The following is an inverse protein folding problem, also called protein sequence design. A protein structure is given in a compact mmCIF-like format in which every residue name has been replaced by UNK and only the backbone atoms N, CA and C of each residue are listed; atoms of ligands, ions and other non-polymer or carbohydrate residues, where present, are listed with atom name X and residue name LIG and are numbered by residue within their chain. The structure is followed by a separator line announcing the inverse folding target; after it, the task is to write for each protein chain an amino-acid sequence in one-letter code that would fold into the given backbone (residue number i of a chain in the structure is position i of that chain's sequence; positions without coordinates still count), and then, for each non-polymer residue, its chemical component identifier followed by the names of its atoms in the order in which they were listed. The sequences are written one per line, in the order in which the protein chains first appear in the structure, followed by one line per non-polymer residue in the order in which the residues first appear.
data_IF_128805406316
#
_entry.id   IF_128805406316
#
_cell.length_a   1.000
_cell.length_b   1.000
_cell.length_c   1.000
_cell.angle_alpha   90.00
_cell.angle_beta   90.00
_cell.angle_gamma   90.00
#
_symmetry.space_group_name_H-M   'P 1'
#
loop_
_entity.id
_entity.type
_entity.pdbx_description
1 polymer ?
#
# COMPACT_ATOMS: atom_id res chain seq x y z
N UNK A 1 -17.88 -15.52 21.34
CA UNK A 1 -16.34 -16.00 22.31
C UNK A 1 -15.61 -14.89 21.83
N UNK A 2 -14.75 -14.66 22.04
CA UNK A 2 -13.79 -13.10 21.95
C UNK A 2 -13.69 -13.43 20.54
N UNK A 3 -14.49 -12.37 19.79
CA UNK A 3 -13.40 -11.97 18.59
C UNK A 3 -11.97 -12.08 18.46
N UNK A 4 -11.49 -12.65 17.50
CA UNK A 4 -9.99 -12.02 17.01
C UNK A 4 -9.65 -11.16 16.94
N UNK A 5 -8.55 -10.15 17.74
CA UNK A 5 -8.20 -9.02 17.61
C UNK A 5 -6.60 -9.02 17.08
N UNK A 6 -7.02 -8.30 16.00
CA UNK A 6 -5.47 -7.80 15.32
C UNK A 6 -5.44 -6.16 15.81
N UNK A 7 -3.63 -6.02 15.86
CA UNK A 7 -3.14 -4.36 15.89
C UNK A 7 -2.80 -3.99 14.56
N UNK A 8 -2.85 -3.31 13.98
CA UNK A 8 -2.61 -2.71 12.74
C UNK A 8 -1.82 -1.32 13.41
N UNK A 9 -0.57 -1.58 12.86
CA UNK A 9 0.13 -0.44 12.60
C UNK A 9 0.88 0.51 11.38
N UNK A 10 0.46 1.75 11.21
CA UNK A 10 0.84 2.22 9.96
C UNK A 10 2.43 2.89 10.31
N UNK A 11 3.36 2.31 9.48
CA UNK A 11 4.76 2.82 9.77
C UNK A 11 5.13 4.31 9.89
N UNK A 12 5.99 4.66 10.51
CA UNK A 12 6.28 6.41 10.63
C UNK A 12 5.09 7.15 11.21
N UNK A 13 5.17 8.72 10.86
CA UNK A 13 3.77 9.14 10.91
C UNK A 13 4.43 10.82 11.32
N UNK A 14 3.81 11.51 11.42
CA UNK A 14 3.74 13.04 11.82
C UNK A 14 4.87 13.75 11.08
N UNK A 15 5.87 13.82 12.14
CA UNK A 15 7.54 14.44 11.83
C UNK A 15 8.03 13.01 11.40
N UNK A 16 8.28 11.63 11.49
CA UNK A 16 8.49 10.84 10.91
C UNK A 16 8.11 10.64 9.83
N UNK A 17 8.72 11.38 8.57
CA UNK A 17 8.15 10.96 6.98
C UNK A 17 8.58 9.27 6.79
N UNK A 18 9.49 8.19 7.33
CA UNK A 18 10.22 7.30 6.43
C UNK A 18 10.60 7.49 5.37
N UNK A 19 11.14 6.78 4.68
CA UNK A 19 11.81 6.91 3.49
C UNK A 19 11.44 7.76 2.59
N UNK A 20 11.64 8.96 1.60
CA UNK A 20 11.32 9.60 0.70
C UNK A 20 12.00 9.53 -0.49
N UNK A 21 11.27 9.71 -1.68
CA UNK A 21 11.48 9.19 -3.16
C UNK A 21 10.15 10.10 -4.35
N UNK A 22 11.43 10.80 -4.74
CA UNK A 22 10.52 11.99 -5.36
C UNK A 22 9.70 12.51 -5.01
N UNK A 23 9.92 13.07 -3.57
CA UNK A 23 8.62 13.30 -2.91
C UNK A 23 7.67 12.56 -2.48
N UNK A 24 7.30 11.37 -2.62
CA UNK A 24 6.34 11.08 -1.83
C UNK A 24 6.72 10.26 -0.50
N UNK A 25 6.08 10.43 0.43
CA UNK A 25 6.43 9.74 1.98
C UNK A 25 6.01 8.73 2.65
N UNK A 26 6.81 7.72 2.58
CA UNK A 26 6.57 6.32 3.43
C UNK A 26 4.96 6.47 4.28
N UNK A 27 5.55 7.13 5.05
CA UNK A 27 4.01 7.00 6.47
C UNK A 27 2.84 8.19 5.96
N UNK A 28 2.67 8.27 4.38
CA UNK A 28 1.54 8.64 3.50
C UNK A 28 0.81 7.17 3.07
N UNK A 29 1.64 6.66 2.29
CA UNK A 29 1.81 5.12 1.66
C UNK A 29 0.94 4.35 3.17
N UNK A 30 1.84 3.92 3.94
CA UNK A 30 1.74 2.89 5.11
C UNK A 30 0.16 3.38 5.83
N UNK A 31 -0.34 4.54 6.00
CA UNK A 31 -1.27 4.83 6.74
C UNK A 31 -2.76 4.73 5.71
N UNK A 32 -2.57 4.51 4.58
CA UNK A 32 -3.45 4.74 3.64
C UNK A 32 -3.01 3.11 3.62
N UNK A 33 -2.70 2.31 3.10
CA UNK A 33 -2.58 1.09 2.80
C UNK A 33 -3.18 0.43 4.31
N UNK A 34 -2.63 0.87 5.50
CA UNK A 34 -3.22 0.29 7.09
C UNK A 34 -4.79 0.40 7.02
N UNK A 35 -5.29 1.79 6.48
CA UNK A 35 -6.85 1.69 6.78
C UNK A 35 -7.36 1.18 5.97
N UNK A 36 -7.13 0.51 4.65
CA UNK A 36 -7.43 -0.10 3.77
C UNK A 36 -7.68 -1.74 4.08
N UNK A 37 -6.76 -2.46 4.38
CA UNK A 37 -6.47 -3.79 5.36
C UNK A 37 -7.09 -3.73 6.50
N UNK A 38 -7.37 -2.48 7.24
CA UNK A 38 -8.01 -2.93 8.51
C UNK A 38 -9.49 -2.81 7.73
N UNK A 39 -10.23 -2.54 7.21
CA UNK A 39 -11.48 -1.99 6.79
C UNK A 39 -11.68 -3.47 6.06
N UNK A 40 -10.97 -3.87 5.13
CA UNK A 40 -11.24 -5.41 5.06
C UNK A 40 -11.29 -6.65 6.34
N UNK A 41 -10.75 -6.53 6.42
CA UNK A 41 -10.33 -7.04 7.91
C UNK A 41 -11.68 -7.11 8.87
N UNK A 42 -12.16 -5.80 9.12
CA UNK A 42 -13.47 -5.58 9.98
C UNK A 42 -14.73 -5.98 9.28
N UNK A 43 -15.00 -6.09 7.69
CA UNK A 43 -15.49 -6.25 7.07
C UNK A 43 -15.81 -8.38 7.28
N UNK A 44 -14.59 -8.53 7.16
CA UNK A 44 -14.70 -10.32 8.08
C UNK A 44 -14.24 -10.34 9.44
N UNK A 45 -15.21 -9.64 9.87
CA UNK A 45 -15.66 -9.93 10.95
C UNK A 45 -14.43 -9.62 11.89
N UNK A 46 -13.30 -9.34 11.85
CA UNK A 46 -12.24 -9.17 12.42
C UNK A 46 -12.06 -7.78 13.56
N UNK A 47 -11.83 -7.94 14.78
CA UNK A 47 -11.58 -6.63 15.74
C UNK A 47 -9.95 -6.02 15.45
N UNK A 48 -10.26 -4.70 14.97
CA UNK A 48 -9.14 -3.64 14.42
C UNK A 48 -8.99 -3.33 14.95
N UNK A 49 -7.50 -3.05 16.08
CA UNK A 49 -7.35 -1.41 16.71
C UNK A 49 -6.14 -1.07 15.72
N UNK A 50 -5.85 -0.02 15.87
CA UNK A 50 -4.68 0.91 14.99
C UNK A 50 -4.12 1.61 16.11
N UNK A 51 -2.79 1.68 15.69
CA UNK A 51 -1.58 2.09 16.45
C UNK A 51 -1.97 4.07 16.21
N UNK A 52 -2.39 4.15 14.66
CA UNK A 52 -2.35 5.58 14.47
C UNK A 52 -3.50 5.56 13.21
N UNK A 53 -4.44 6.62 13.13
CA UNK A 53 -5.67 6.64 12.35
C UNK A 53 -5.66 8.14 11.58
N UNK A 54 -4.57 8.69 12.00
CA UNK A 54 -3.97 10.13 11.29
C UNK A 54 -2.48 10.25 11.27
N UNK A 55 -2.04 11.66 10.97
CA UNK A 55 -0.67 11.59 10.77
C UNK A 55 -0.18 12.49 11.44
N UNK A 56 0.08 11.46 12.42
CA UNK A 56 0.70 11.37 14.13
C UNK A 56 1.75 11.02 13.72
N UNK A 57 3.08 11.23 14.49
CA UNK A 57 4.00 10.61 14.94
C UNK A 57 4.12 9.81 16.42
N UNK A 58 4.07 8.72 16.48
CA UNK A 58 4.44 7.94 17.57
C UNK A 58 5.70 7.17 17.26
N UNK A 59 6.25 6.76 18.67
CA UNK A 59 7.56 6.21 18.65
C UNK A 59 7.11 4.59 18.48
N UNK A 60 8.45 3.99 17.80
CA UNK A 60 8.22 2.44 17.69
C UNK A 60 7.95 1.35 19.32
N UNK A 61 8.68 2.31 20.54
CA UNK A 61 8.42 1.93 21.74
C UNK A 61 6.73 2.20 21.71
N UNK A 62 6.25 2.90 22.01
CA UNK A 62 4.78 3.18 21.96
C UNK A 62 3.84 2.77 21.60
N UNK A 63 4.17 2.24 19.82
CA UNK A 63 3.04 1.33 19.03
C UNK A 63 3.18 -0.36 19.70
N UNK A 64 4.33 -0.59 19.94
CA UNK A 64 4.33 -1.69 20.21
C UNK A 64 3.99 -1.79 22.14
N UNK A 65 4.45 -1.06 22.55
CA UNK A 65 3.38 -0.50 24.48
C UNK A 65 1.78 -0.66 24.18
N UNK A 66 1.42 0.37 23.39
CA UNK A 66 0.03 0.28 22.39
C UNK A 66 -0.70 -1.25 22.08
N UNK A 67 -0.05 -1.96 21.52
CA UNK A 67 -0.50 -2.71 20.77
C UNK A 67 -0.77 -3.96 21.88
N UNK A 68 0.24 -4.05 22.61
CA UNK A 68 0.55 -5.03 24.09
C UNK A 68 -1.00 -4.89 25.40
N UNK A 69 -1.50 -2.97 25.04
CA UNK A 69 -2.64 -2.84 26.08
C UNK A 69 -3.44 -3.03 25.25
N UNK A 70 -3.76 -3.45 23.92
CA UNK A 70 -4.71 -3.42 23.02
C UNK A 70 -5.92 -4.66 23.09
N UNK A 71 -5.22 -5.84 23.76
CA UNK A 71 -5.50 -7.30 24.00
C UNK A 71 -5.19 -7.83 22.66
N UNK A 72 -4.31 -7.73 21.77
CA UNK A 72 -4.60 -8.05 20.06
C UNK A 72 -3.71 -9.15 20.02
N UNK A 73 -4.13 -10.16 19.43
CA UNK A 73 -4.07 -11.45 19.24
C UNK A 73 -2.59 -12.05 18.26
N UNK A 74 -2.62 -10.71 17.35
CA UNK A 74 -1.26 -10.77 16.42
C UNK A 74 -1.07 -9.02 16.44
N UNK A 75 0.01 -8.78 15.50
CA UNK A 75 0.24 -7.80 15.57
C UNK A 75 1.22 -7.38 13.90
N UNK A 76 0.37 -6.40 13.00
CA UNK A 76 0.97 -6.25 11.76
C UNK A 76 1.34 -4.78 11.75
N UNK A 77 2.43 -4.82 11.35
CA UNK A 77 3.01 -3.34 10.75
C UNK A 77 3.39 -3.02 9.37
N UNK A 78 2.83 -2.31 8.73
CA UNK A 78 2.82 -1.81 7.23
C UNK A 78 3.80 -0.86 7.03
N UNK A 79 4.95 -1.29 6.16
CA UNK A 79 5.87 -0.54 5.68
C UNK A 79 6.60 -0.64 4.43
N UNK A 80 7.30 0.36 3.58
CA UNK A 80 7.32 0.80 2.29
C UNK A 80 8.77 0.21 2.27
N UNK A 81 10.12 -0.53 1.99
CA UNK A 81 10.99 -0.59 1.95
C UNK A 81 11.62 0.34 1.08
N UNK A 82 12.93 0.91 1.82
CA UNK A 82 14.16 1.29 0.32
C UNK A 82 15.19 0.94 0.49
N UNK A 83 15.93 1.12 -0.62
CA UNK A 83 17.33 0.73 -0.68
C UNK A 83 18.21 2.19 -1.02
N UNK A 84 19.48 1.78 -1.23
CA UNK A 84 20.39 2.55 -0.90
C UNK A 84 20.44 3.60 -2.44
N UNK A 85 20.46 2.96 -3.08
CA UNK A 85 20.19 3.67 -4.30
C UNK A 85 19.08 3.46 -5.32
N UNK A 86 18.11 4.34 -5.87
CA UNK A 86 16.89 4.12 -6.74
C UNK A 86 17.20 3.11 -7.48
N UNK A 87 15.66 2.07 -8.00
CA UNK A 87 15.45 0.94 -8.74
C UNK A 87 16.79 0.00 -8.52
N UNK A 88 17.48 -0.21 -7.29
CA UNK A 88 18.28 -1.03 -7.20
C UNK A 88 17.68 -2.63 -6.67
N UNK A 89 16.44 -2.63 -5.82
CA UNK A 89 15.83 -3.46 -5.74
C UNK A 89 13.91 -3.27 -5.91
N UNK A 90 13.86 -4.47 -5.92
CA UNK A 90 11.92 -4.32 -6.50
C UNK A 90 11.56 -5.68 -6.04
N UNK A 91 10.49 -5.68 -4.80
CA UNK A 91 9.76 -6.50 -4.23
C UNK A 91 8.89 -6.48 -3.13
N UNK A 92 8.51 -7.50 -2.38
CA UNK A 92 7.70 -7.71 -1.21
C UNK A 92 8.64 -8.60 -0.47
N UNK A 93 8.70 -8.55 1.31
CA UNK A 93 9.22 -8.99 2.26
C UNK A 93 8.50 -8.49 3.52
N UNK A 94 8.10 -9.80 4.08
CA UNK A 94 7.78 -9.37 5.46
C UNK A 94 8.72 -10.02 7.05
N UNK A 95 9.02 -9.10 7.73
CA UNK A 95 9.84 -9.37 8.85
C UNK A 95 9.77 -9.63 10.00
N UNK A 96 10.07 -10.60 10.24
CA UNK A 96 9.50 -11.60 11.87
C UNK A 96 10.97 -11.40 12.98
N UNK A 97 10.62 -11.27 13.99
CA UNK A 97 11.62 -11.39 15.21
C UNK A 97 12.13 -12.44 14.84
N UNK A 98 11.60 -13.51 15.19
CA UNK A 98 11.94 -15.05 14.47
C UNK A 98 11.18 -15.90 13.54
N UNK A 99 11.32 -16.78 13.03
CA UNK A 99 11.04 -17.36 11.14
C UNK A 99 10.58 -18.90 12.36
N UNK A 100 9.57 -18.25 13.03
CA UNK A 100 8.68 -19.45 13.72
C UNK A 100 7.27 -19.59 14.15
N UNK A 101 6.81 -20.83 14.14
CA UNK A 101 5.25 -20.14 14.71
C UNK A 101 4.38 -19.65 13.80
N UNK A 102 2.63 -19.15 14.48
CA UNK A 102 1.95 -18.45 14.00
C UNK A 102 2.46 -17.06 12.96
N UNK A 103 3.51 -16.25 13.71
CA UNK A 103 4.35 -15.34 12.91
C UNK A 103 5.03 -15.37 11.45
N UNK A 104 5.38 -16.69 11.18
CA UNK A 104 6.24 -17.12 10.38
C UNK A 104 5.04 -17.57 9.20
N UNK A 105 4.22 -18.45 9.38
CA UNK A 105 3.15 -18.45 8.48
C UNK A 105 2.49 -16.85 8.25
N UNK A 106 1.60 -16.58 9.09
CA UNK A 106 1.25 -14.95 8.58
C UNK A 106 2.46 -14.27 7.57
N UNK A 107 3.62 -14.23 7.68
CA UNK A 107 4.55 -14.00 6.82
C UNK A 107 4.69 -14.56 5.67
N UNK A 108 4.81 -15.14 5.37
CA UNK A 108 4.46 -16.58 3.84
C UNK A 108 3.47 -16.47 3.61
N UNK A 109 2.16 -16.20 4.21
CA UNK A 109 0.75 -16.31 3.42
C UNK A 109 0.67 -14.63 2.66
N UNK A 110 0.92 -13.59 3.46
CA UNK A 110 0.84 -12.44 3.16
C UNK A 110 2.09 -12.23 1.86
N UNK A 111 3.30 -12.75 1.81
CA UNK A 111 3.98 -12.52 0.66
C UNK A 111 3.62 -13.50 -0.51
N UNK A 112 2.71 -14.68 -0.22
CA UNK A 112 2.30 -15.41 -1.22
C UNK A 112 1.08 -14.21 -2.09
N UNK A 113 0.16 -14.07 -1.01
CA UNK A 113 -0.64 -12.78 -1.45
C UNK A 113 -0.27 -11.96 -2.50
N UNK A 114 0.73 -10.94 -1.75
CA UNK A 114 1.30 -9.95 -2.40
C UNK A 114 1.92 -10.39 -3.94
N UNK A 115 2.53 -11.65 -4.08
CA UNK A 115 3.45 -11.97 -5.25
C UNK A 115 1.71 -12.32 -6.27
N UNK A 116 0.76 -12.80 -5.67
CA UNK A 116 -0.31 -13.29 -6.90
C UNK A 116 -0.65 -11.82 -7.42
N UNK A 117 -0.28 -10.47 -6.48
CA UNK A 117 -0.79 -9.53 -7.00
C UNK A 117 0.09 -8.69 -7.68
N UNK A 118 0.98 -9.54 -7.70
CA UNK A 118 2.54 -8.84 -8.98
C UNK A 118 3.93 -8.30 -8.80
N UNK A 119 3.81 -8.27 -7.27
CA UNK A 119 5.17 -8.53 -6.54
C UNK A 119 6.10 -9.65 -6.51
N UNK A 120 7.14 -9.13 -6.74
CA UNK A 120 8.19 -10.42 -6.96
C UNK A 120 8.19 -10.61 -5.44
N UNK A 121 8.20 -11.18 -4.51
CA UNK A 121 8.70 -12.01 -3.42
C UNK A 121 9.68 -12.23 -2.94
N UNK A 122 9.98 -11.77 -2.11
CA UNK A 122 11.70 -11.80 -1.79
C UNK A 122 11.76 -12.29 -0.04
N UNK A 123 10.75 -12.98 0.20
CA UNK A 123 10.77 -14.14 1.26
C UNK A 123 10.51 -13.26 2.92
N UNK A 124 10.78 -13.98 3.78
CA UNK A 124 11.00 -13.84 5.17
C UNK A 124 12.16 -13.45 5.94
N UNK A 125 12.63 -12.35 6.22
CA UNK A 125 13.60 -12.18 6.83
C UNK A 125 13.45 -12.19 8.38
N UNK A 126 14.58 -12.45 9.23
CA UNK A 126 14.49 -12.12 10.39
C UNK A 126 15.27 -10.93 10.84
N UNK A 127 14.49 -9.91 11.85
CA UNK A 127 15.13 -8.63 12.24
C UNK A 127 14.80 -8.69 13.94
N UNK A 128 15.87 -9.04 14.53
CA UNK A 128 15.61 -9.24 15.78
C UNK A 128 16.07 -7.36 16.47
N UNK A 129 16.37 -6.63 15.89
CA UNK A 129 16.69 -5.34 15.89
C UNK A 129 15.28 -3.93 16.00
N UNK A 130 14.29 -4.82 15.29
CA UNK A 130 13.24 -3.56 15.20
C UNK A 130 12.01 -4.05 16.32
N UNK A 131 12.16 -2.62 17.26
CA UNK A 131 11.50 -2.58 18.29
C UNK A 131 10.11 -3.00 18.46
N UNK A 132 9.59 -2.65 16.83
CA UNK A 132 8.22 -3.62 17.19
C UNK A 132 8.12 -4.91 16.82
N UNK A 133 8.77 -5.26 16.44
CA UNK A 133 8.64 -7.06 16.65
C UNK A 133 9.64 -7.51 18.18
N UNK A 134 9.97 -6.76 18.89
CA UNK A 134 11.04 -7.10 19.85
C UNK A 134 10.15 -7.23 21.01
N UNK A 135 9.40 -5.93 20.83
CA UNK A 135 8.35 -5.25 22.21
C UNK A 135 7.23 -5.92 22.19
N UNK A 136 6.56 -6.23 21.46
CA UNK A 136 5.31 -7.04 21.40
C UNK A 136 5.18 -8.23 21.95
N UNK A 137 3.98 -8.20 22.50
CA UNK A 137 3.82 -9.87 23.22
C UNK A 137 3.27 -10.93 22.68
N UNK A 138 2.28 -10.51 21.51
CA UNK A 138 1.80 -11.23 20.58
C UNK A 138 2.56 -12.01 19.43
N UNK A 139 2.35 -12.73 18.91
CA UNK A 139 2.92 -12.93 17.04
C UNK A 139 2.77 -11.42 16.32
N UNK A 140 3.97 -11.01 15.61
CA UNK A 140 3.95 -10.12 15.57
C UNK A 140 5.02 -10.02 13.52
N UNK A 141 4.36 -9.14 12.79
CA UNK A 141 5.14 -9.25 11.77
C UNK A 141 5.31 -7.97 11.09
N UNK A 142 6.31 -7.46 10.39
CA UNK A 142 6.50 -6.31 9.44
C UNK A 142 6.25 -6.23 7.94
N UNK A 143 5.43 -5.99 7.55
CA UNK A 143 5.11 -6.05 6.04
C UNK A 143 5.83 -4.94 5.25
N UNK A 144 7.07 -4.84 4.21
CA UNK A 144 7.31 -4.39 3.06
C UNK A 144 6.77 -4.38 2.13
N UNK A 145 5.92 -3.52 1.93
CA UNK A 145 4.82 -3.59 0.64
C UNK A 145 5.70 -2.84 -0.79
N UNK A 146 6.47 -3.58 -1.46
CA UNK A 146 7.41 -2.89 -2.17
C UNK A 146 8.66 -1.51 -1.61
N UNK A 147 9.20 -1.61 -2.65
CA UNK A 147 10.18 -0.23 -2.31
C UNK A 147 9.85 0.93 -3.10
N UNK A 148 9.68 1.85 -2.00
CA UNK A 148 9.41 3.17 -2.12
C UNK A 148 10.28 4.15 -3.21
N UNK A 149 11.30 3.48 -3.04
CA UNK A 149 12.44 4.29 -4.41
C UNK A 149 12.99 3.51 -5.37
N UNK A 150 11.65 2.83 -5.98
CA UNK A 150 11.37 1.81 -6.83
C UNK A 150 10.46 2.32 -7.94
N UNK A 151 10.32 2.69 -8.78
CA UNK A 151 9.50 3.49 -9.47
C UNK A 151 8.64 1.87 -10.46
N UNK A 152 9.29 0.86 -10.50
CA UNK A 152 8.09 -0.26 -10.72
C UNK A 152 7.12 -0.91 -9.76
N UNK A 153 7.64 -0.41 -8.48
CA UNK A 153 7.39 -0.74 -7.07
C UNK A 153 6.21 0.30 -6.88
N UNK A 154 6.34 1.37 -7.06
CA UNK A 154 5.61 2.57 -7.04
C UNK A 154 4.28 2.47 -8.02
N UNK A 155 4.67 2.11 -9.02
CA UNK A 155 3.92 2.04 -10.47
C UNK A 155 2.71 0.85 -10.04
N UNK A 156 2.96 -0.08 -9.33
CA UNK A 156 2.29 -1.20 -8.94
C UNK A 156 1.41 -0.79 -7.65
N UNK A 157 2.42 -0.39 -6.79
CA UNK A 157 1.74 -0.18 -5.97
C UNK A 157 0.36 1.25 -6.24
N UNK A 158 0.54 1.73 -6.77
CA UNK A 158 -0.29 3.04 -7.07
C UNK A 158 -1.93 2.11 -8.09
N UNK A 159 -1.38 1.40 -8.83
CA UNK A 159 -2.30 0.64 -9.74
C UNK A 159 -3.34 0.08 -8.97
N UNK A 160 -2.45 -0.93 -8.35
CA UNK A 160 -3.13 -2.43 -7.16
C UNK A 160 -3.50 -2.45 -6.30
N UNK A 161 -3.54 -0.79 -5.94
CA UNK A 161 -3.75 -0.50 -4.51
C UNK A 161 -4.95 -1.23 -4.00
N UNK A 162 -5.98 -1.76 -4.30
CA UNK A 162 -7.45 -2.24 -3.64
C UNK A 162 -6.35 -4.31 -3.50
N UNK A 163 -6.03 -4.56 -4.56
CA UNK A 163 -5.75 -5.90 -4.69
C UNK A 163 -4.71 -6.09 -3.57
N UNK A 164 -3.41 -5.09 -3.11
CA UNK A 164 -2.27 -4.81 -2.55
C UNK A 164 -3.21 -5.07 -1.03
N UNK A 165 -4.20 -4.18 -0.74
CA UNK A 165 -4.91 -4.37 0.65
C UNK A 165 -5.73 -5.67 0.85
N UNK A 166 -6.00 -5.89 -0.16
CA UNK A 166 -7.07 -7.28 -0.36
C UNK A 166 -5.79 -8.92 0.33
N UNK A 167 -4.69 -8.52 -0.54
CA UNK A 167 -3.91 -8.97 -0.52
C UNK A 167 -3.10 -9.70 0.78
N UNK A 168 -2.79 -8.37 1.50
CA UNK A 168 -2.10 -8.78 2.94
C UNK A 168 -3.35 -8.92 3.69
N UNK A 169 -4.78 -8.54 3.72
CA UNK A 169 -5.90 -9.24 4.48
C UNK A 169 -6.53 -10.30 4.50
N UNK A 170 -6.25 -10.99 2.58
CA UNK A 170 -6.29 -12.60 2.56
C UNK A 170 -5.03 -13.32 3.04
N UNK A 171 -3.79 -13.20 3.20
CA UNK A 171 -2.58 -13.79 4.00
C UNK A 171 -2.87 -13.77 5.52
N UNK A 172 -3.31 -12.66 5.77
CA UNK A 172 -3.60 -12.73 7.34
C UNK A 172 -5.05 -13.90 7.60
N UNK A 173 -6.16 -13.51 7.04
CA UNK A 173 -6.99 -14.61 7.66
C UNK A 173 -7.11 -16.04 7.47
N UNK A 174 -6.09 -16.13 6.08
CA UNK A 174 -5.50 -17.80 5.86
C UNK A 174 -4.76 -18.24 7.08
N UNK A 175 -4.62 -17.48 7.94
CA UNK A 175 -3.39 -18.00 9.35
C UNK A 175 -3.82 -17.73 10.37
N UNK A 176 -5.24 -17.00 10.41
CA UNK A 176 -5.86 -17.40 11.85
C UNK A 176 -7.00 -18.27 12.18
N UNK A 177 -7.50 -18.97 13.04
CA UNK A 177 -8.50 -19.97 13.32
C UNK A 177 -9.62 -19.42 13.13
N UNK A 178 -10.06 -20.06 12.06
CA UNK A 178 -11.40 -19.75 11.34
C UNK A 178 -12.67 -19.76 12.58
N UNK A 179 -12.91 -18.53 13.32
CA UNK A 179 -13.95 -18.63 13.86
C UNK A 179 -15.21 -18.14 13.58
N UNK A 180 -15.59 -18.46 12.29
CA UNK A 180 -17.14 -18.29 12.24
C UNK A 180 -17.54 -19.70 11.40
N UNK A 181 -18.46 -20.44 11.64
CA UNK A 181 -19.37 -21.21 10.99
C UNK A 181 -20.17 -20.80 9.68
N UNK A 182 -19.79 -20.42 8.73
CA UNK A 182 -20.53 -20.27 7.36
C UNK A 182 -19.69 -19.08 6.41
N UNK A 183 -19.02 -19.48 5.50
CA UNK A 183 -18.93 -19.55 4.31
C UNK A 183 -18.10 -19.92 3.41
N UNK A 184 -17.93 -21.29 2.89
CA UNK A 184 -16.88 -22.19 2.66
C UNK A 184 -17.29 -22.04 0.96
N UNK A 185 -16.56 -20.57 -0.06
CA UNK A 185 -16.52 -21.21 -0.85
C UNK A 185 -14.88 -21.49 -1.53
N UNK A 186 -14.90 -22.74 -1.35
CA UNK A 186 -13.48 -23.73 -1.49
C UNK A 186 -13.54 -23.45 -2.76
N UNK A 187 -12.87 -22.88 -3.88
CA UNK A 187 -12.22 -23.53 -5.10
C UNK A 187 -11.03 -23.85 -4.82
N UNK A 188 -11.02 -25.04 -4.60
CA UNK A 188 -9.84 -26.42 -4.60
C UNK A 188 -10.12 -26.54 -6.18
N UNK A 189 -8.97 -25.89 -6.89
CA UNK A 189 -8.48 -26.24 -8.26
C UNK A 189 -7.57 -27.73 -7.59
N UNK A 190 -8.41 -28.54 -8.77
CA UNK A 190 -8.08 -30.18 -8.88
C UNK A 190 -6.24 -29.94 -9.34
N UNK A 191 -5.61 -29.86 -8.53
CA UNK A 191 -4.03 -30.77 -9.20
C UNK A 191 -4.08 -31.60 -9.32
N UNK A 192 -4.88 -33.08 -10.80
CA UNK A 192 -4.55 -34.44 -9.88
C UNK A 192 -2.94 -34.39 -10.30
N UNK A 193 -2.21 -35.23 -9.47
CA UNK A 193 -1.08 -35.79 -9.16
C UNK A 193 -1.63 -37.24 -9.98
N UNK A 194 -0.83 -37.14 -10.92
CA UNK A 194 -0.87 -38.80 -11.83
C UNK A 194 0.79 -39.86 -11.14
N UNK A 195 0.34 -40.23 -9.99
CA UNK A 195 1.35 -40.87 -9.82
C UNK A 195 1.86 -42.18 -10.14
N UNK A 196 2.74 -42.44 -11.45
CA UNK A 196 2.49 -43.94 -11.76
C UNK A 196 4.24 -44.16 -11.66
N UNK A 197 4.07 -45.77 -10.50
CA UNK A 197 4.76 -46.21 -9.52
C UNK A 197 6.04 -46.63 -10.64
N UNK A 198 6.68 -47.02 -10.37
CA UNK A 198 7.85 -48.28 -11.06
C UNK A 198 9.26 -48.13 -9.68
N UNK A 199 9.54 -49.38 -9.22
CA UNK A 199 10.29 -49.61 -8.27
C UNK A 199 11.97 -50.15 -9.29
N UNK A 200 13.31 -49.26 -8.71
CA UNK A 200 14.31 -51.03 -8.60
C UNK A 200 15.19 -50.25 -7.75
N UNK A 201 15.81 -50.56 -6.61
CA UNK A 201 16.96 -51.38 -6.02
C UNK A 201 17.96 -50.42 -6.28
N UNK A 202 18.61 -50.79 -4.90
CA UNK A 202 20.13 -51.06 -4.81
C UNK A 202 21.54 -50.25 -5.21
N UNK A 203 22.08 -49.91 -4.25
CA UNK A 203 23.11 -49.73 -3.47
C UNK A 203 24.49 -48.76 -3.55
N UNK A 204 24.90 -48.18 -2.75
CA UNK A 204 26.10 -48.49 -2.09
C UNK A 204 27.06 -47.08 -2.73
N UNK A 205 27.36 -46.91 -1.16
CA UNK A 205 28.98 -46.29 -0.69
C UNK A 205 29.83 -45.27 -1.75
N UNK A 206 29.71 -43.96 -0.75
CA UNK A 206 31.52 -43.97 -0.64
C UNK A 206 31.82 -42.12 -0.02
N UNK A 207 32.07 -41.87 0.63
CA UNK A 207 32.61 -40.48 1.39
C UNK A 207 33.77 -40.16 0.38
N UNK A 208 33.63 -39.10 0.50
CA UNK A 208 34.69 -37.94 1.18
C UNK A 208 34.77 -36.41 1.15
N UNK A 209 34.45 -35.88 1.65
CA UNK A 209 35.67 -34.93 2.44
C UNK A 209 35.90 -34.08 1.26
N UNK A 210 35.60 -32.74 1.43
CA UNK A 210 36.22 -30.94 1.41
C UNK A 210 35.87 -29.88 1.74
N UNK A 211 36.66 -29.31 2.89
CA UNK A 211 35.87 -27.94 3.55
C UNK A 211 36.93 -27.02 2.15
N UNK A 212 35.76 -26.45 2.40
CA UNK A 212 36.97 -24.91 2.21
C UNK A 212 35.82 -23.18 2.08
N UNK A 213 35.39 -22.50 2.69
CA UNK A 213 36.21 -21.43 2.92
C UNK A 213 35.11 -20.55 3.17
N UNK A 214 35.20 -19.85 4.77
CA UNK A 214 34.38 -18.94 5.40
C UNK A 214 34.95 -17.63 4.51
N UNK A 215 34.11 -16.81 4.14
CA UNK A 215 34.35 -15.08 3.80
C UNK A 215 33.28 -14.02 4.20
N UNK A 216 33.56 -13.59 5.33
CA UNK A 216 32.76 -12.37 5.73
C UNK A 216 31.98 -11.60 5.22
N UNK A 217 30.60 -11.41 6.01
CA UNK A 217 29.88 -10.25 5.82
C UNK A 217 30.08 -9.38 7.01
N UNK A 218 30.68 -8.39 6.02
CA UNK A 218 30.68 -7.01 6.88
C UNK A 218 29.62 -6.55 7.29
N UNK A 219 29.39 -6.08 8.46
CA UNK A 219 27.97 -5.02 9.08
C UNK A 219 28.37 -3.72 8.47
N UNK A 220 27.60 -3.39 7.62
CA UNK A 220 27.52 -1.97 7.19
C UNK A 220 26.99 -1.05 8.63
N UNK A 221 27.19 -0.03 9.06
CA UNK A 221 26.86 0.96 10.32
C UNK A 221 25.73 1.77 9.22
N UNK A 222 24.75 2.35 10.27
CA UNK A 222 23.74 3.49 9.76
C UNK A 222 24.89 4.83 9.58
N UNK A 223 24.36 4.82 8.32
CA UNK A 223 24.73 6.90 8.03
C UNK A 223 23.85 7.46 8.28
N UNK A 224 24.17 8.51 8.67
CA UNK A 224 23.56 9.78 9.20
C UNK A 224 22.88 10.91 8.30
N UNK A 225 21.71 11.21 7.94
CA UNK A 225 20.77 11.57 7.17
C UNK A 225 20.94 13.29 7.78
N UNK A 226 21.83 13.87 7.26
CA UNK A 226 22.18 15.45 7.29
C UNK A 226 22.71 15.85 5.78
N UNK A 227 22.06 16.43 5.23
CA UNK A 227 22.03 17.88 4.43
C UNK A 227 21.20 17.21 2.77
N UNK A 228 20.20 18.06 2.27
CA UNK A 228 20.30 19.11 1.11
C UNK A 228 19.20 19.63 1.38
N UNK A 229 18.60 20.96 1.67
CA UNK A 229 17.97 21.73 1.57
C UNK A 229 17.93 22.63 -0.04
N UNK A 230 17.64 21.88 -0.65
CA UNK A 230 17.21 22.68 -2.11
C UNK A 230 15.96 23.69 -2.57
N UNK A 231 15.98 24.67 -2.21
CA UNK A 231 15.17 26.22 -2.09
C UNK A 231 14.11 25.98 -3.65
N UNK A 232 13.47 26.41 -3.41
CA UNK A 232 11.76 26.59 -4.33
C UNK A 232 11.75 27.98 -4.58
N UNK A 233 12.32 28.14 -5.45
CA UNK A 233 11.32 29.90 -5.88
C UNK A 233 10.10 29.90 -5.53
N UNK A 234 9.86 31.41 -5.30
CA UNK A 234 8.77 31.37 -4.84
C UNK A 234 8.30 32.36 -6.16
N UNK A 235 6.62 31.44 -6.83
CA UNK A 235 5.90 32.47 -7.38
C UNK A 235 5.06 31.30 -8.34
N UNK A 236 4.16 30.77 -6.97
CA UNK A 236 2.81 30.20 -7.13
C UNK A 236 2.02 30.96 -6.86
N UNK A 237 0.97 31.91 -7.33
CA UNK A 237 0.01 32.35 -6.75
C UNK A 237 -1.27 31.10 -7.44
N UNK A 238 -1.38 30.45 -6.46
CA UNK A 238 -2.91 29.31 -6.94
C UNK A 238 -3.75 30.06 -5.77
N UNK A 239 -4.70 30.67 -7.50
CA UNK A 239 -6.04 31.34 -6.80
C UNK A 239 -6.78 29.79 -6.58
N UNK A 240 -7.24 29.55 -4.95
CA UNK A 240 -8.24 28.92 -4.61
C UNK A 240 -9.97 29.63 -4.54
N UNK A 241 -10.62 29.66 -5.78
CA UNK A 241 -11.58 30.17 -6.08
C UNK A 241 -12.47 29.26 -5.04
N UNK A 242 -13.10 30.52 -3.84
CA UNK A 242 -14.22 30.13 -2.55
C UNK A 242 -15.37 29.49 -2.96
N UNK A 243 -14.89 28.36 -2.82
CA UNK A 243 -16.35 27.36 -2.98
C UNK A 243 -17.66 28.00 -1.81
N UNK A 244 -18.48 28.17 -3.47
CA UNK A 244 -20.27 28.94 -2.61
C UNK A 244 -20.80 27.62 -1.98
N UNK A 245 -20.74 27.83 -0.37
CA UNK A 245 -21.75 26.87 0.14
C UNK A 245 -23.15 26.57 0.01
N UNK A 246 -23.58 25.25 -1.37
CA UNK A 246 -24.70 25.69 -1.58
C UNK A 246 -24.48 24.28 -2.46
N UNK A 247 -23.86 22.99 -2.00
CA UNK A 247 -24.06 21.61 -2.54
C UNK A 247 -24.72 20.93 -1.43
N UNK A 248 -26.16 20.53 -1.79
CA UNK A 248 -26.91 19.05 -1.72
C UNK A 248 -26.26 18.11 -2.50
N UNK A 249 -25.85 16.99 -1.47
CA UNK A 249 -25.80 15.89 -2.54
C UNK A 249 -27.31 15.39 -3.35
N UNK A 250 -26.55 15.31 -4.34
CA UNK A 250 -28.03 15.31 -5.28
C UNK A 250 -27.91 13.52 -5.19
N UNK A 251 -28.90 13.38 -4.43
CA UNK A 251 -29.47 11.37 -4.13
C UNK A 251 -29.61 10.68 -5.43
N UNK A 252 -28.77 9.10 -5.50
CA UNK A 252 -28.57 8.63 -6.64
C UNK A 252 -29.80 8.15 -7.49
N UNK A 253 -30.31 8.55 -8.73
CA UNK A 253 -31.67 7.45 -9.44
C UNK A 253 -31.01 6.06 -9.86
N UNK A 254 -31.08 5.48 -8.57
CA UNK A 254 -31.55 3.85 -9.27
C UNK A 254 -32.74 3.94 -9.98
N UNK A 255 -32.98 3.48 -11.41
CA UNK A 255 -33.94 2.85 -12.12
C UNK A 255 -34.34 3.71 -12.88
N UNK A 256 -33.84 3.66 -14.25
CA UNK A 256 -34.91 3.18 -15.43
C UNK A 256 -33.89 3.48 -16.64
N UNK A 257 -34.39 2.29 -17.75
CA UNK A 257 -33.49 2.13 -19.07
C UNK A 257 -34.20 3.41 -19.97
N UNK A 258 -33.72 3.91 -20.92
CA UNK A 258 -33.79 4.76 -21.59
C UNK A 258 -32.45 5.01 -22.06
N UNK A 259 -32.20 4.93 -23.12
CA UNK A 259 -30.97 5.19 -24.20
C UNK A 259 -30.85 6.73 -24.58
N UNK A 260 -30.93 7.38 -24.18
CA UNK A 260 -30.57 9.00 -24.58
C UNK A 260 -29.10 9.23 -24.78
N UNK A 261 -28.51 9.10 -25.56
CA UNK A 261 -26.92 9.43 -26.29
C UNK A 261 -27.27 10.72 -26.85
N UNK A 262 -27.16 11.75 -25.34
CA UNK A 262 -26.83 13.20 -25.92
C UNK A 262 -26.71 13.93 -24.15
N UNK A 263 -25.66 14.09 -23.90
CA UNK A 263 -25.28 14.83 -22.63
C UNK A 263 -25.29 13.71 -21.50
N UNK A 264 -24.64 13.04 -21.45
CA UNK A 264 -24.60 12.10 -19.95
C UNK A 264 -23.36 12.93 -18.92
N UNK A 265 -23.56 13.38 -18.48
CA UNK A 265 -22.91 14.15 -17.04
C UNK A 265 -22.09 13.21 -16.50
N UNK A 266 -20.70 13.70 -16.32
CA UNK A 266 -19.47 12.96 -16.32
C UNK A 266 -18.65 13.56 -15.35
N UNK A 267 -18.04 12.59 -14.00
CA UNK A 267 -17.61 13.20 -12.84
C UNK A 267 -15.95 13.35 -13.70
N UNK A 268 -15.63 14.47 -13.45
CA UNK A 268 -13.95 14.85 -13.77
C UNK A 268 -13.06 15.21 -12.97
N UNK A 269 -12.15 14.88 -12.88
CA UNK A 269 -11.08 14.96 -11.50
C UNK A 269 -10.00 16.56 -12.18
N UNK A 270 -10.47 17.71 -11.48
CA UNK A 270 -10.23 18.82 -11.50
C UNK A 270 -8.55 19.15 -11.29
N UNK A 271 -7.49 19.38 -11.76
CA UNK A 271 -6.33 19.69 -10.49
C UNK A 271 -5.94 21.20 -10.73
N UNK A 272 -6.29 21.39 -11.68
CA UNK A 272 -6.16 23.19 -11.68
C UNK A 272 -6.97 24.19 -12.74
N UNK A 273 -7.05 25.23 -12.40
CA UNK A 273 -7.65 26.21 -13.41
C UNK A 273 -6.60 27.36 -13.63
N UNK A 274 -6.26 27.96 -14.60
CA UNK A 274 -5.42 28.41 -14.92
C UNK A 274 -6.28 29.90 -15.69
N UNK A 275 -5.45 30.89 -15.79
CA UNK A 275 -5.71 32.19 -16.89
C UNK A 275 -4.40 32.34 -17.67
N UNK A 276 -3.37 31.64 -17.57
CA UNK A 276 -2.02 31.54 -18.30
C UNK A 276 -2.19 30.21 -18.51
N UNK A 277 -2.55 30.17 -20.08
CA UNK A 277 -2.39 28.75 -20.68
C UNK A 277 -1.16 27.88 -20.62
N UNK A 278 0.30 28.74 -20.53
CA UNK A 278 1.59 28.40 -20.02
C UNK A 278 1.63 27.61 -19.33
N UNK A 279 0.84 27.99 -17.76
CA UNK A 279 0.48 27.34 -16.40
C UNK A 279 0.17 26.11 -16.55
N UNK A 280 -0.98 26.07 -17.52
CA UNK A 280 -1.75 25.03 -17.50
C UNK A 280 -1.23 23.89 -18.29
N UNK A 281 -0.71 24.08 -19.32
CA UNK A 281 0.23 23.26 -19.72
C UNK A 281 1.79 23.07 -19.41
N UNK A 282 1.80 23.71 -18.19
CA UNK A 282 3.53 23.26 -17.54
C UNK A 282 2.55 22.27 -16.07
N UNK A 283 1.48 22.44 -15.67
CA UNK A 283 0.54 21.69 -14.98
C UNK A 283 0.23 20.38 -15.87
N UNK A 284 -0.34 20.18 -16.77
CA UNK A 284 -0.76 19.31 -18.33
C UNK A 284 0.67 18.43 -18.05
N UNK A 285 1.57 18.88 -18.53
CA UNK A 285 3.32 18.12 -18.50
C UNK A 285 3.22 17.49 -17.75
N UNK A 286 3.45 18.04 -16.13
CA UNK A 286 3.74 17.03 -15.06
C UNK A 286 3.11 16.14 -14.64
N UNK A 287 1.69 16.65 -15.05
CA UNK A 287 0.99 15.06 -14.91
C UNK A 287 1.15 13.98 -15.72
N UNK A 288 1.40 14.40 -17.20
CA UNK A 288 1.54 13.56 -18.17
C UNK A 288 3.08 12.42 -17.96
N UNK A 289 3.92 13.21 -17.38
CA UNK A 289 5.31 12.50 -16.67
C UNK A 289 4.82 12.08 -15.61
N UNK A 290 4.02 12.06 -15.18
CA UNK A 290 3.86 10.97 -13.55
C UNK A 290 2.36 10.21 -14.23
N UNK A 291 2.40 9.68 -15.66
CA UNK A 291 1.56 8.72 -16.39
C UNK A 291 -0.05 8.94 -15.58
N UNK A 292 -0.68 9.64 -15.67
CA UNK A 292 -2.02 10.88 -15.58
C UNK A 292 -2.69 10.71 -16.92
N UNK A 293 -3.72 10.22 -17.53
CA UNK A 293 -4.32 10.73 -19.24
C UNK A 293 -5.09 12.28 -18.65
N UNK A 294 -4.14 13.34 -18.21
CA UNK A 294 -4.62 14.73 -18.15
C UNK A 294 -5.00 15.09 -19.81
N UNK A 295 -5.84 16.44 -19.29
CA UNK A 295 -6.29 17.31 -20.68
C UNK A 295 -6.64 18.56 -19.97
N UNK A 296 -6.53 19.34 -21.10
CA UNK A 296 -6.78 20.85 -21.01
C UNK A 296 -8.32 21.17 -21.77
N UNK A 297 -9.27 21.83 -20.72
CA UNK A 297 -10.56 22.71 -21.03
C UNK A 297 -10.38 23.81 -21.30
N UNK A 298 -11.05 24.80 -21.86
CA UNK A 298 -10.72 26.32 -21.87
C UNK A 298 -12.27 26.60 -21.78
N UNK A 299 -12.82 27.38 -20.31
CA UNK A 299 -14.11 27.27 -19.64
C UNK A 299 -14.08 28.33 -19.07
N UNK A 300 -15.23 29.38 -18.80
CA UNK A 300 -15.40 30.82 -18.13
C UNK A 300 -14.17 31.41 -17.79
N UNK A 301 -13.37 31.77 -19.11
CA UNK A 301 -12.05 32.23 -19.06
C UNK A 301 -10.73 31.75 -18.35
N UNK A 302 -10.65 30.31 -17.97
CA UNK A 302 -10.09 29.57 -17.35
C UNK A 302 -9.41 28.65 -18.45
N UNK A 303 -8.07 27.92 -18.32
CA UNK A 303 -8.16 26.81 -18.84
C UNK A 303 -7.80 25.83 -17.73
N UNK A 304 -8.95 24.94 -17.33
CA UNK A 304 -8.82 23.80 -16.39
C UNK A 304 -8.13 22.86 -16.95
N UNK A 305 -7.27 22.22 -16.09
CA UNK A 305 -6.74 21.12 -16.54
C UNK A 305 -7.80 19.82 -15.76
N UNK A 306 -7.34 18.60 -16.10
CA UNK A 306 -8.36 17.62 -15.68
C UNK A 306 -7.74 16.27 -16.43
N UNK A 307 -8.56 15.44 -14.96
CA UNK A 307 -8.13 13.95 -15.59
C UNK A 307 -8.87 13.09 -15.23
N UNK A 308 -9.23 12.58 -16.27
CA UNK A 308 -9.96 11.40 -16.51
C UNK A 308 -11.88 11.48 -16.47
N UNK A 309 -12.30 11.37 -16.83
CA UNK A 309 -14.34 11.73 -17.03
C UNK A 309 -15.08 10.40 -17.11
N UNK A 310 -15.06 10.25 -15.97
CA UNK A 310 -16.27 8.68 -14.98
C UNK A 310 -17.24 8.87 -14.88
N UNK A 311 -18.66 7.85 -15.51
CA UNK A 311 -19.74 7.82 -15.10
C UNK A 311 -20.04 7.86 -13.73
N UNK A 312 -18.91 7.04 -13.45
CA UNK A 312 -19.20 6.33 -11.34
C UNK A 312 -18.60 7.12 -10.95
N UNK A 313 -19.12 7.79 -9.61
CA UNK A 313 -18.51 8.86 -9.21
C UNK A 313 -17.23 8.36 -8.42
N UNK A 314 -17.35 6.67 -7.57
CA UNK A 314 -16.40 6.08 -7.43
C UNK A 314 -14.92 5.98 -7.91
N UNK A 315 -15.22 6.08 -9.06
CA UNK A 315 -14.15 6.00 -10.06
C UNK A 315 -13.15 7.32 -10.31
N UNK A 316 -13.96 8.60 -9.57
CA UNK A 316 -13.43 10.04 -10.00
C UNK A 316 -13.18 10.11 -8.66
N UNK A 317 -13.45 9.48 -7.58
CA UNK A 317 -13.05 9.37 -5.98
C UNK A 317 -11.40 8.59 -5.78
N UNK A 318 -11.40 7.54 -6.59
CA UNK A 318 -10.44 6.72 -6.80
C UNK A 318 -9.10 7.36 -7.35
N UNK A 319 -9.47 8.31 -8.62
CA UNK A 319 -8.69 8.87 -9.41
C UNK A 319 -8.24 9.96 -8.66
N UNK A 320 -9.19 10.98 -8.07
CA UNK A 320 -8.71 12.10 -7.30
C UNK A 320 -7.98 11.70 -5.59
N UNK A 321 -7.88 10.67 -5.21
CA UNK A 321 -6.80 9.92 -4.09
C UNK A 321 -5.56 9.77 -4.31
N UNK A 322 -5.68 8.82 -6.02
CA UNK A 322 -4.31 8.74 -6.49
C UNK A 322 -3.74 9.58 -6.85
N UNK A 323 -4.13 11.14 -7.34
CA UNK A 323 -3.40 12.24 -7.44
C UNK A 323 -2.99 12.80 -6.50
N UNK A 324 -3.62 12.88 -5.42
CA UNK A 324 -3.53 13.44 -3.90
C UNK A 324 -2.30 12.58 -3.48
N UNK A 325 -1.65 11.56 -3.72
CA UNK A 325 -0.72 10.69 -3.05
C UNK A 325 0.81 11.13 -4.17
N UNK A 326 0.46 11.78 -5.31
CA UNK A 326 1.14 12.41 -6.17
C UNK A 326 1.11 14.08 -5.63
N UNK A 327 0.72 14.63 -4.39
CA UNK A 327 0.44 15.60 -4.42
C UNK A 327 -0.19 16.84 -5.37
N UNK A 328 -1.26 16.18 -5.93
CA UNK A 328 -1.61 17.40 -6.96
C UNK A 328 -2.95 17.64 -5.77
N UNK A 329 -3.31 18.75 -5.39
CA UNK A 329 -4.59 19.54 -5.38
C UNK A 329 -5.72 19.01 -6.17
N UNK A 330 -6.57 18.54 -5.84
CA UNK A 330 -7.50 18.21 -7.10
C UNK A 330 -9.11 18.31 -6.11
N UNK A 331 -10.35 18.35 -7.00
CA UNK A 331 -11.48 18.53 -6.20
C UNK A 331 -12.34 17.58 -8.08
N UNK A 332 -13.24 17.20 -7.63
CA UNK A 332 -14.24 16.36 -8.39
C UNK A 332 -15.55 17.42 -8.76
N UNK A 333 -15.62 17.43 -10.42
CA UNK A 333 -16.69 18.66 -11.08
C UNK A 333 -17.70 16.94 -12.02
N UNK A 334 -18.75 17.84 -11.78
CA UNK A 334 -19.60 16.79 -12.31
C UNK A 334 -20.05 18.08 -13.55
N UNK A 335 -20.39 17.58 -14.55
CA UNK A 335 -20.77 18.19 -15.84
C UNK A 335 -21.17 17.77 -17.07
#
# INVERSE_FOLDING_TARGET
MADYRIALDAGHGGSDPGAVYKGRQEKEDTLDLTLAVGDILKKNGIDVYYTRTTDEYETPFKKATDANNSGADLFVSIHRNSSENPNQYSGVETLVYSDTGLKAEVARNINNQLEDAGFKNLGVDERKNLVVLKRTKMPAVLVEAGFINNDKDNYLFDEEFDSIAQAIADGILESIPSGRPGNTTSNKSNRTDNNNNSNNTSNNNNSSNSQMNNSGRTASAPIDSTAMVNSIPPDNEVFSVPVSSSNIMPQCPCDNNDYDTENEALYRVQVGAYRNKDNADRMLNSLLIDGFPAFIIYEDGYYKVQVGAYRILLNAIKMEQRLRRFRYSTYIVYS
#
